data_IF_726388305067
#
_entry.id   IF_726388305067
#
_cell.length_a   1.000
_cell.length_b   1.000
_cell.length_c   1.000
_cell.angle_alpha   90.00
_cell.angle_beta   90.00
_cell.angle_gamma   90.00
#
_symmetry.space_group_name_H-M   'P 1'
#
loop_
_entity.id
_entity.type
_entity.pdbx_description
1 polymer ?
#
# COMPACT_ATOMS: atom_id res chain seq x y z
N UNK A 1 -0.77 4.31 10.31
CA UNK A 1 -0.95 3.12 11.01
C UNK A 1 -0.48 2.44 11.18
N UNK A 2 1.11 2.04 10.83
CA UNK A 2 2.18 0.97 10.80
C UNK A 2 2.59 1.16 12.43
N UNK A 3 2.37 2.03 12.94
CA UNK A 3 2.83 2.04 14.94
C UNK A 3 2.23 1.31 15.22
N UNK A 4 1.09 1.26 14.57
CA UNK A 4 -0.25 0.57 15.35
C UNK A 4 -0.19 -1.44 15.26
N UNK A 5 0.67 -1.51 14.20
CA UNK A 5 0.92 -2.87 14.28
C UNK A 5 2.02 -3.20 15.04
N UNK A 6 2.57 -4.28 15.65
CA UNK A 6 3.57 -5.23 15.96
C UNK A 6 4.92 -5.11 14.97
N UNK A 7 6.07 -5.00 15.73
CA UNK A 7 7.12 -4.72 14.73
C UNK A 7 7.12 -6.39 14.17
N UNK A 8 7.80 -6.40 13.19
CA UNK A 8 7.84 -7.57 11.72
C UNK A 8 9.20 -7.92 12.79
N UNK A 9 8.73 -9.52 12.24
CA UNK A 9 10.15 -10.48 12.68
C UNK A 9 11.67 -10.02 11.83
N UNK A 10 12.61 -9.66 12.68
CA UNK A 10 13.87 -9.68 11.65
C UNK A 10 14.68 -10.53 10.23
N UNK A 11 14.54 -9.54 9.23
CA UNK A 11 14.52 -10.11 7.83
C UNK A 11 13.37 -10.52 7.33
N UNK A 12 12.39 -10.20 8.27
CA UNK A 12 10.60 -10.27 7.69
C UNK A 12 10.48 -9.07 6.20
N UNK A 13 10.30 -9.63 4.94
CA UNK A 13 9.96 -8.54 3.98
C UNK A 13 8.86 -8.18 4.31
N UNK A 14 9.05 -7.27 4.53
CA UNK A 14 7.78 -5.67 4.43
C UNK A 14 6.72 -5.55 3.14
N UNK A 15 5.86 -4.69 3.25
CA UNK A 15 4.87 -4.52 1.95
C UNK A 15 5.87 -3.61 0.82
N UNK A 16 6.37 -3.10 1.20
CA UNK A 16 7.69 -2.39 0.08
C UNK A 16 8.60 -3.05 -0.36
N UNK A 17 9.13 -4.42 -0.29
CA UNK A 17 9.90 -5.07 -0.42
C UNK A 17 10.87 -5.62 -1.55
N UNK A 18 10.01 -5.06 -3.10
CA UNK A 18 10.14 -5.29 -3.89
C UNK A 18 10.22 -4.12 -4.66
N UNK A 19 9.89 -2.63 -3.92
CA UNK A 19 10.02 -1.44 -4.69
C UNK A 19 11.21 -0.58 -4.73
N UNK A 20 12.65 -1.07 -4.60
CA UNK A 20 14.08 -1.18 -4.93
C UNK A 20 14.00 -1.26 -6.47
N UNK A 21 14.80 -0.55 -6.60
CA UNK A 21 15.40 -0.27 -8.70
C UNK A 21 15.65 -1.84 -8.97
N UNK A 22 16.03 -2.06 -8.47
CA UNK A 22 16.64 -3.75 -8.92
C UNK A 22 16.11 -4.35 -8.18
N UNK A 23 15.05 -4.39 -7.05
CA UNK A 23 14.58 -5.52 -6.33
C UNK A 23 13.35 -6.15 -7.20
N UNK A 24 12.80 -5.84 -8.16
CA UNK A 24 11.71 -7.17 -8.87
C UNK A 24 12.44 -8.11 -9.78
N UNK A 25 13.40 -7.30 -10.03
CA UNK A 25 14.49 -8.11 -11.28
C UNK A 25 15.12 -9.44 -10.80
N UNK A 26 15.87 -8.29 -9.43
CA UNK A 26 16.52 -9.66 -8.51
C UNK A 26 15.48 -11.00 -8.05
N UNK A 27 14.08 -10.72 -7.45
CA UNK A 27 13.28 -11.57 -7.36
C UNK A 27 12.81 -12.59 -8.88
N UNK A 28 12.54 -11.82 -9.60
CA UNK A 28 12.18 -12.38 -11.59
C UNK A 28 13.37 -13.72 -11.12
N UNK A 29 14.81 -12.95 -11.41
CA UNK A 29 15.80 -14.06 -11.80
C UNK A 29 16.09 -15.04 -11.03
N UNK A 30 15.24 -15.38 -9.47
CA UNK A 30 15.47 -16.32 -8.32
C UNK A 30 14.37 -16.97 -8.92
N UNK A 31 13.59 -16.91 -9.92
CA UNK A 31 12.70 -17.99 -10.14
C UNK A 31 13.13 -18.53 -11.75
N UNK A 32 14.91 -18.56 -11.92
CA UNK A 32 14.87 -18.77 -13.45
C UNK A 32 14.27 -18.03 -14.50
N UNK A 33 14.12 -16.75 -14.06
CA UNK A 33 13.04 -16.22 -15.33
C UNK A 33 14.08 -14.61 -15.87
N UNK A 34 14.00 -14.40 -17.08
CA UNK A 34 15.19 -13.68 -17.68
C UNK A 34 14.43 -12.04 -17.66
N UNK A 35 14.90 -11.23 -17.12
CA UNK A 35 13.85 -10.19 -17.27
C UNK A 35 14.11 -9.41 -18.29
N UNK A 36 13.00 -9.35 -18.83
CA UNK A 36 13.05 -8.51 -20.31
C UNK A 36 12.94 -6.65 -20.01
N UNK A 37 11.68 -6.35 -19.83
CA UNK A 37 11.83 -4.78 -19.87
C UNK A 37 10.84 -4.20 -18.59
N UNK A 38 11.37 -3.40 -18.30
CA UNK A 38 10.55 -2.86 -16.99
C UNK A 38 9.47 -1.39 -16.84
N UNK A 39 8.87 -1.70 -16.21
CA UNK A 39 7.66 -0.17 -16.28
C UNK A 39 7.19 0.24 -15.03
N UNK A 40 6.80 1.40 -15.47
CA UNK A 40 5.89 2.07 -13.93
C UNK A 40 4.27 2.58 -14.54
N UNK A 41 3.34 2.40 -13.85
CA UNK A 41 2.20 2.96 -14.45
C UNK A 41 1.39 3.65 -12.92
N UNK A 42 0.96 5.08 -12.76
CA UNK A 42 0.53 6.02 -12.00
C UNK A 42 -0.81 4.89 -11.86
N UNK A 43 -1.49 4.96 -10.29
CA UNK A 43 -2.86 4.15 -10.20
C UNK A 43 -3.20 5.17 -9.29
N UNK A 44 -3.81 5.79 -9.64
CA UNK A 44 -4.65 6.60 -8.29
C UNK A 44 -6.23 6.32 -7.68
N UNK A 45 -5.96 6.31 -6.62
CA UNK A 45 -7.29 5.74 -5.98
C UNK A 45 -7.96 6.93 -5.70
N UNK A 46 -9.42 6.42 -6.09
CA UNK A 46 -10.32 7.74 -5.46
C UNK A 46 -11.25 7.30 -4.79
N UNK A 47 -11.46 8.03 -3.97
CA UNK A 47 -13.25 7.95 -2.89
C UNK A 47 -13.94 9.40 -3.33
N UNK A 48 -15.59 8.88 -3.17
CA UNK A 48 -16.58 10.09 -3.67
C UNK A 48 -16.32 10.96 -1.91
N UNK A 49 -15.85 9.95 -1.10
CA UNK A 49 -15.97 10.66 0.28
C UNK A 49 -15.07 10.36 1.45
N UNK A 50 -15.34 11.17 2.60
CA UNK A 50 -14.18 10.67 3.48
C UNK A 50 -14.80 9.10 4.05
N UNK A 51 -15.83 8.92 4.60
CA UNK A 51 -16.61 7.68 4.59
C UNK A 51 -16.50 6.38 3.66
N UNK A 52 -16.59 6.98 2.59
CA UNK A 52 -15.84 5.69 1.18
C UNK A 52 -14.14 5.71 1.30
N UNK A 53 -13.85 6.65 1.65
CA UNK A 53 -12.56 6.70 1.92
C UNK A 53 -12.22 5.56 3.02
N UNK A 54 -12.78 6.21 4.53
CA UNK A 54 -12.17 5.41 5.45
C UNK A 54 -12.98 3.53 5.33
N UNK A 55 -13.84 3.84 4.69
CA UNK A 55 -14.31 2.35 4.59
C UNK A 55 -13.40 1.10 4.10
N UNK A 56 -12.67 2.11 2.73
CA UNK A 56 -12.09 1.29 2.05
C UNK A 56 -10.81 0.83 1.92
N UNK A 57 -10.32 1.60 2.87
CA UNK A 57 -8.91 1.54 3.75
C UNK A 57 -9.07 0.40 5.36
N UNK A 58 -10.13 0.79 5.53
CA UNK A 58 -10.12 0.40 7.13
C UNK A 58 -10.76 -1.28 7.12
N UNK A 59 -10.92 -1.84 5.45
CA UNK A 59 -11.16 -3.07 5.11
C UNK A 59 -10.07 -3.83 4.91
N UNK A 60 -8.78 -3.52 4.86
CA UNK A 60 -7.28 -3.82 4.45
C UNK A 60 -6.59 -4.82 5.56
N UNK A 61 -5.88 -5.86 5.06
CA UNK A 61 -5.39 -6.69 6.32
C UNK A 61 -4.41 -6.28 7.28
N UNK A 62 -3.98 -5.58 6.98
CA UNK A 62 -3.30 -4.59 7.96
C UNK A 62 -4.18 -3.55 8.93
N UNK A 63 -5.39 -2.68 8.24
CA UNK A 63 -6.19 -2.21 8.78
C UNK A 63 -6.89 -3.37 10.26
N UNK A 64 -7.56 -4.14 9.40
CA UNK A 64 -8.37 -5.00 10.35
C UNK A 64 -7.30 -5.57 11.41
N UNK A 65 -5.89 -6.34 11.33
CA UNK A 65 -5.25 -7.11 12.17
C UNK A 65 -4.96 -5.24 13.13
N UNK A 66 -4.57 -4.19 12.94
CA UNK A 66 -4.29 -2.67 13.67
C UNK A 66 -5.54 -2.63 14.95
N UNK A 67 -6.77 -3.13 14.30
CA UNK A 67 -8.34 -2.83 15.13
C UNK A 67 -8.46 -3.55 15.88
N UNK A 68 -7.87 -4.85 15.40
CA UNK A 68 -8.18 -6.30 16.35
C UNK A 68 -6.76 -5.49 17.97
N UNK A 69 -5.57 -4.97 17.40
CA UNK A 69 -4.89 -4.93 18.62
C UNK A 69 -5.66 -3.41 19.46
N UNK A 70 -5.68 -2.33 18.57
CA UNK A 70 -6.05 -1.04 19.28
C UNK A 70 -7.25 -0.44 19.38
N UNK A 71 -8.26 -0.95 18.71
CA UNK A 71 -9.35 -0.79 18.79
C UNK A 71 -9.66 0.01 17.59
N UNK A 72 -10.65 -0.30 16.88
CA UNK A 72 -11.71 0.34 15.92
C UNK A 72 -11.78 1.48 15.51
N UNK A 73 -11.96 2.32 16.26
CA UNK A 73 -12.16 3.75 16.68
C UNK A 73 -10.73 4.33 17.10
N UNK A 74 -9.47 3.85 17.00
CA UNK A 74 -8.54 4.40 17.35
C UNK A 74 -7.90 4.64 15.99
N UNK A 75 -8.07 3.07 15.40
CA UNK A 75 -7.50 3.02 14.11
C UNK A 75 -8.11 3.55 12.94
N UNK A 76 -9.72 4.31 12.83
CA UNK A 76 -10.35 4.90 12.34
C UNK A 76 -9.77 6.17 12.23
N UNK A 77 -9.33 7.11 13.58
CA UNK A 77 -9.14 8.02 13.94
C UNK A 77 -7.82 8.20 13.19
N UNK A 78 -6.64 7.56 13.36
CA UNK A 78 -5.30 7.40 12.56
C UNK A 78 -5.46 7.49 10.75
N UNK A 79 -6.30 6.44 10.61
CA UNK A 79 -6.55 6.38 9.71
C UNK A 79 -7.30 7.78 8.75
N UNK A 80 -8.06 8.13 8.70
CA UNK A 80 -8.75 9.77 8.56
C UNK A 80 -7.55 10.84 8.52
N UNK A 81 -6.57 10.82 9.54
CA UNK A 81 -5.66 12.30 10.14
C UNK A 81 -4.29 12.01 8.36
N UNK A 82 -4.35 10.29 8.41
CA UNK A 82 -3.48 9.84 6.84
C UNK A 82 -4.08 10.97 6.12
N UNK A 83 -5.52 10.18 5.70
CA UNK A 83 -6.10 10.23 4.19
C UNK A 83 -6.18 12.17 4.26
N UNK A 84 -6.35 13.15 5.09
CA UNK A 84 -6.52 14.42 5.31
C UNK A 84 -5.82 15.33 4.41
N UNK A 85 -4.28 14.97 4.32
CA UNK A 85 -3.69 15.92 2.93
C UNK A 85 -4.71 15.29 1.59
N UNK A 86 -5.01 14.37 1.52
CA UNK A 86 -5.60 14.06 0.15
C UNK A 86 -6.63 14.34 -0.71
N UNK A 87 -6.93 15.12 0.78
CA UNK A 87 -8.80 15.38 0.10
C UNK A 87 -8.72 17.00 -0.73
N UNK A 88 -9.53 16.73 -2.03
CA UNK A 88 -9.34 17.79 -3.16
C UNK A 88 -10.71 18.73 -2.81
N UNK A 89 -10.85 19.64 -3.69
CA UNK A 89 -11.57 20.95 -3.31
C UNK A 89 -12.79 20.81 -3.45
N UNK A 90 -13.19 19.70 -3.82
CA UNK A 90 -14.77 19.02 -4.22
C UNK A 90 -15.01 18.60 -2.97
N UNK A 91 -14.11 18.09 -1.91
CA UNK A 91 -14.43 17.11 -0.96
C UNK A 91 -14.07 15.38 -1.24
N UNK A 92 -13.66 15.03 -2.68
CA UNK A 92 -13.28 14.05 -2.99
C UNK A 92 -12.15 13.76 -2.56
N UNK A 93 -11.48 12.00 -2.43
CA UNK A 93 -10.20 11.47 -2.46
C UNK A 93 -9.33 11.37 -3.13
N UNK A 94 -8.14 11.36 -3.56
CA UNK A 94 -7.34 11.25 -4.42
C UNK A 94 -6.07 10.59 -3.69
N UNK A 95 -5.94 9.74 -4.06
CA UNK A 95 -4.77 8.60 -3.12
C UNK A 95 -3.55 8.39 -4.76
N UNK A 96 -2.49 9.37 -5.16
CA UNK A 96 -1.76 8.59 -6.27
C UNK A 96 -0.84 7.67 -6.00
N UNK A 97 -0.90 6.06 -6.43
CA UNK A 97 0.38 5.44 -6.41
C UNK A 97 1.07 5.10 -7.40
N UNK A 98 2.10 4.42 -7.81
CA UNK A 98 2.82 4.15 -9.14
C UNK A 98 2.89 2.28 -8.80
N UNK A 99 2.80 2.03 -9.82
CA UNK A 99 3.23 0.60 -9.87
C UNK A 99 3.99 0.04 -10.45
N UNK A 100 5.37 -0.23 -10.51
CA UNK A 100 5.87 -0.81 -10.99
C UNK A 100 5.82 -2.40 -11.47
N UNK A 101 6.28 -2.98 -12.79
CA UNK A 101 5.95 -3.86 -13.20
C UNK A 101 7.22 -4.22 -14.02
N UNK A 102 7.33 -5.50 -13.89
CA UNK A 102 8.64 -6.21 -15.28
C UNK A 102 7.91 -7.49 -15.93
N UNK A 103 8.71 -7.47 -16.92
CA UNK A 103 8.22 -8.16 -17.98
C UNK A 103 9.71 -9.43 -17.73
N UNK A 104 9.29 -10.32 -17.83
CA UNK A 104 10.02 -11.47 -18.28
C UNK A 104 9.95 -12.50 -18.73
N UNK A 105 11.02 -13.21 -19.23
CA UNK A 105 10.85 -14.42 -20.11
C UNK A 105 11.34 -15.46 -19.60
N UNK A 106 10.24 -16.96 -19.53
CA UNK A 106 11.47 -18.50 -19.36
C UNK A 106 12.42 -18.75 -19.82
#
# INVERSE_FOLDING_TARGET
>A
MAYLLPPPSPGAPGPFALSGPDALAAFVRQADLEPLRAGAVPCAWEYADLETALRGNLSSGPAVRASQIAGEARVTEVVGESLAPFVQADGTYRLLNTFRYRIAQA
#
